data_IF_020173563476
#
_entry.id   IF_020173563476
#
_cell.length_a   1.000
_cell.length_b   1.000
_cell.length_c   1.000
_cell.angle_alpha   90.00
_cell.angle_beta   90.00
_cell.angle_gamma   90.00
#
_symmetry.space_group_name_H-M   'P 1'
#
loop_
_entity.id
_entity.type
_entity.pdbx_description
1 polymer ?
#
# COMPACT_ATOMS: atom_id res chain seq x y z
N UNK A 1 -33.44 -30.50 -40.10
CA UNK A 1 -33.53 -29.97 -38.60
C UNK A 1 -33.44 -28.18 -38.31
N UNK A 2 -33.48 -27.55 -37.57
CA UNK A 2 -33.15 -26.21 -37.59
C UNK A 2 -31.96 -26.21 -36.36
N UNK A 3 -31.01 -26.00 -36.32
CA UNK A 3 -30.09 -25.90 -35.38
C UNK A 3 -30.04 -24.53 -34.63
N UNK A 4 -30.41 -24.23 -33.33
CA UNK A 4 -30.76 -23.02 -32.86
C UNK A 4 -29.03 -22.82 -32.31
N UNK A 5 -28.42 -21.81 -32.95
CA UNK A 5 -26.90 -21.14 -31.96
C UNK A 5 -27.25 -20.27 -31.40
N UNK A 6 -26.55 -20.54 -30.33
CA UNK A 6 -26.55 -19.85 -29.03
C UNK A 6 -25.59 -18.30 -28.96
N UNK A 7 -26.47 -17.21 -28.90
CA UNK A 7 -26.01 -16.12 -28.88
C UNK A 7 -25.25 -15.83 -28.00
N UNK A 8 -23.71 -15.65 -27.57
CA UNK A 8 -23.08 -15.27 -25.94
C UNK A 8 -23.28 -13.50 -26.42
N UNK A 9 -23.86 -12.79 -25.56
CA UNK A 9 -23.22 -11.13 -25.76
C UNK A 9 -21.85 -11.19 -25.76
N UNK A 10 -21.13 -10.49 -26.56
CA UNK A 10 -19.51 -10.46 -26.39
C UNK A 10 -19.66 -9.34 -25.08
N UNK A 11 -18.33 -9.82 -24.49
CA UNK A 11 -18.65 -8.89 -23.11
C UNK A 11 -18.56 -7.34 -23.61
N UNK A 12 -18.75 -6.48 -23.13
CA UNK A 12 -18.51 -4.96 -23.46
C UNK A 12 -17.05 -4.72 -23.38
N UNK A 13 -16.16 -4.00 -24.09
CA UNK A 13 -14.98 -4.08 -24.13
C UNK A 13 -14.95 -3.08 -23.18
N UNK A 14 -13.43 -3.83 -22.44
CA UNK A 14 -12.99 -3.17 -20.83
C UNK A 14 -12.57 -1.86 -21.57
N UNK A 15 -13.64 -0.61 -21.29
CA UNK A 15 -13.00 0.59 -21.81
C UNK A 15 -12.76 0.89 -20.12
N UNK A 16 -11.67 1.13 -20.29
CA UNK A 16 -10.35 1.64 -18.76
C UNK A 16 -10.90 2.40 -17.89
N UNK A 17 -12.06 2.30 -17.05
CA UNK A 17 -12.85 3.11 -16.36
C UNK A 17 -11.62 4.35 -16.13
N UNK A 18 -11.89 5.56 -16.36
CA UNK A 18 -11.33 7.15 -15.44
C UNK A 18 -11.09 6.46 -14.25
N UNK A 19 -11.82 5.94 -13.09
CA UNK A 19 -11.56 5.59 -12.02
C UNK A 19 -10.16 4.55 -11.89
N UNK A 20 -9.57 3.93 -12.79
CA UNK A 20 -8.90 2.53 -12.59
C UNK A 20 -7.38 3.47 -12.20
N UNK A 21 -7.15 4.21 -12.86
CA UNK A 21 -5.69 5.58 -12.44
C UNK A 21 -5.45 5.49 -10.78
N UNK A 22 -6.81 6.69 -10.65
CA UNK A 22 -6.76 6.48 -8.88
C UNK A 22 -6.90 5.43 -8.01
N UNK A 23 -7.53 4.33 -8.54
CA UNK A 23 -7.56 3.14 -7.76
C UNK A 23 -6.10 2.12 -7.35
N UNK A 24 -5.39 2.86 -8.48
CA UNK A 24 -4.42 2.32 -8.66
C UNK A 24 -3.18 2.97 -7.58
N UNK A 25 -3.47 4.24 -7.64
CA UNK A 25 -2.79 5.00 -6.79
C UNK A 25 -3.15 5.07 -5.80
N UNK A 26 -4.36 4.47 -5.34
CA UNK A 26 -4.82 4.72 -3.74
C UNK A 26 -4.43 3.37 -3.07
N UNK A 27 -3.75 2.25 -3.96
CA UNK A 27 -3.48 1.00 -3.51
C UNK A 27 -1.59 1.03 -3.09
N UNK A 28 -1.39 1.93 -4.24
CA UNK A 28 0.38 1.96 -4.29
C UNK A 28 0.55 2.96 -2.67
N UNK A 29 0.26 4.14 -2.45
CA UNK A 29 -0.33 5.02 -1.68
C UNK A 29 0.29 4.21 0.14
N UNK A 30 -0.96 3.31 -0.15
CA UNK A 30 -1.39 2.55 0.94
C UNK A 30 -0.41 1.45 1.31
N UNK A 31 0.10 0.62 0.34
CA UNK A 31 0.96 -0.13 0.69
C UNK A 31 2.63 1.11 1.25
N UNK A 32 2.60 1.62 0.39
CA UNK A 32 3.49 3.00 0.97
C UNK A 32 3.58 3.18 2.31
N UNK A 33 2.35 3.22 2.80
CA UNK A 33 2.24 3.90 4.31
C UNK A 33 2.48 2.81 4.78
N UNK A 34 1.95 1.46 4.95
CA UNK A 34 2.17 0.67 5.80
C UNK A 34 3.65 0.07 6.06
N UNK A 35 4.19 0.07 5.37
CA UNK A 35 5.62 0.14 4.92
C UNK A 35 6.27 0.89 5.73
N UNK A 36 5.99 2.20 5.43
CA UNK A 36 6.49 3.27 6.25
C UNK A 36 6.25 3.11 7.83
N UNK A 37 5.14 3.13 8.12
CA UNK A 37 4.71 2.82 9.39
C UNK A 37 5.09 1.98 10.31
N UNK A 38 5.55 0.86 9.71
CA UNK A 38 6.59 -0.70 10.25
C UNK A 38 8.09 0.11 10.25
N UNK A 39 8.72 0.52 9.86
CA UNK A 39 10.17 1.11 9.37
C UNK A 39 10.36 2.27 10.81
N UNK A 40 9.16 2.95 10.60
CA UNK A 40 9.19 4.07 12.03
C UNK A 40 8.99 3.44 13.41
N UNK A 41 7.98 2.19 13.15
CA UNK A 41 8.05 1.58 14.40
C UNK A 41 9.23 0.73 14.77
N UNK A 42 9.88 0.39 14.01
CA UNK A 42 11.15 -0.58 14.23
C UNK A 42 12.79 0.34 14.44
N UNK A 43 12.85 1.23 13.81
CA UNK A 43 13.68 2.55 14.27
C UNK A 43 13.37 2.71 15.83
N UNK A 44 13.99 2.14 16.67
CA UNK A 44 14.51 2.41 18.33
C UNK A 44 16.47 2.55 18.13
N UNK A 45 16.56 4.03 18.05
CA UNK A 45 17.64 3.69 18.19
C UNK A 45 17.93 4.26 20.10
N UNK A 46 19.13 3.09 20.59
CA UNK A 46 18.96 3.18 21.98
C UNK A 46 20.36 3.68 22.15
N UNK A 47 20.74 5.05 22.39
CA UNK A 47 22.46 6.01 23.04
C UNK A 47 22.75 5.18 24.34
N UNK A 48 24.42 4.49 24.55
CA UNK A 48 24.90 4.25 25.66
C UNK A 48 25.46 5.38 26.44
N UNK A 49 25.29 5.68 26.78
CA UNK A 49 26.43 6.82 27.90
C UNK A 49 27.93 6.24 28.21
N UNK A 50 28.34 7.07 28.27
CA UNK A 50 30.14 6.43 28.96
C UNK A 50 29.97 5.95 30.63
N UNK A 51 28.23 5.74 31.09
CA UNK A 51 28.33 5.24 32.18
C UNK A 51 27.50 3.71 32.34
N UNK A 52 27.25 3.24 30.69
CA UNK A 52 26.56 1.87 30.53
C UNK A 52 25.26 2.44 30.63
N UNK A 53 24.31 3.70 30.95
CA UNK A 53 22.99 4.09 30.74
C UNK A 53 22.06 3.79 29.53
N UNK A 54 21.73 3.52 28.85
CA UNK A 54 20.74 3.08 27.91
C UNK A 54 19.62 4.81 27.99
N UNK A 55 19.38 4.76 27.35
CA UNK A 55 18.40 6.55 26.39
C UNK A 55 17.98 6.00 25.04
N UNK A 56 16.53 5.93 25.03
CA UNK A 56 16.11 5.35 23.71
C UNK A 56 15.28 6.58 23.72
N UNK A 57 15.93 6.96 21.99
CA UNK A 57 15.67 8.49 21.25
C UNK A 57 14.07 7.83 20.69
N UNK A 58 13.08 8.26 20.76
CA UNK A 58 12.08 8.26 19.85
C UNK A 58 12.34 9.11 18.81
N UNK A 59 12.65 8.59 17.76
CA UNK A 59 12.41 9.58 16.40
C UNK A 59 11.41 9.85 15.97
N UNK A 60 10.30 10.08 16.70
CA UNK A 60 9.20 10.58 16.54
C UNK A 60 9.18 12.55 16.15
N UNK A 61 9.43 12.56 15.08
CA UNK A 61 9.39 13.94 14.03
C UNK A 61 8.24 13.94 14.48
N UNK A 62 7.65 14.97 15.12
CA UNK A 62 6.37 15.59 15.07
C UNK A 62 5.94 15.99 14.03
N UNK A 63 4.99 15.00 13.01
CA UNK A 63 4.60 15.85 11.74
C UNK A 63 3.36 14.60 11.90
#
# INVERSE_FOLDING_TARGET
>A
MRESTIIFPRSPEVKEHPASKLVNAYKKERTHQEITEVELNRAKIAVVDEHGNVKRITILAEH
#
